data_IF_249036213652
#
_entry.id   IF_249036213652
#
_cell.length_a   1.000
_cell.length_b   1.000
_cell.length_c   1.000
_cell.angle_alpha   90.00
_cell.angle_beta   90.00
_cell.angle_gamma   90.00
#
_symmetry.space_group_name_H-M   'P 1'
#
loop_
_entity.id
_entity.type
_entity.pdbx_description
1 polymer ?
#
# COMPACT_ATOMS: atom_id res chain seq x y z
N UNK A 1 -9.56 -7.40 -17.11
CA UNK A 1 -9.08 -5.98 -17.59
C UNK A 1 -8.58 -5.80 -18.97
N UNK A 2 -8.97 -4.61 -19.74
CA UNK A 2 -8.42 -4.31 -20.99
C UNK A 2 -6.98 -3.58 -20.73
N UNK A 3 -6.42 -3.75 -21.41
CA UNK A 3 -4.73 -3.23 -21.79
C UNK A 3 -4.94 -1.84 -21.63
N UNK A 4 -5.96 -1.23 -22.09
CA UNK A 4 -5.63 0.85 -21.63
C UNK A 4 -5.57 0.51 -20.27
N UNK A 5 -6.36 -0.09 -19.63
CA UNK A 5 -6.81 0.18 -17.86
C UNK A 5 -5.52 -0.17 -17.29
N UNK A 6 -5.22 -1.61 -17.62
CA UNK A 6 -4.13 -1.59 -17.27
C UNK A 6 -2.70 -1.06 -16.65
N UNK A 7 -2.49 -0.49 -18.39
CA UNK A 7 -1.31 0.68 -18.53
C UNK A 7 -1.42 1.96 -18.10
N UNK A 8 -3.01 2.57 -17.41
CA UNK A 8 -2.90 3.56 -16.82
C UNK A 8 -2.71 3.26 -15.70
N UNK A 9 -3.79 2.73 -14.92
CA UNK A 9 -3.82 2.38 -13.71
C UNK A 9 -2.95 1.62 -12.90
N UNK A 10 -2.23 1.04 -12.96
CA UNK A 10 -0.84 0.18 -12.42
C UNK A 10 -0.05 1.35 -11.98
N UNK A 11 0.35 1.94 -13.34
CA UNK A 11 1.59 2.91 -13.35
C UNK A 11 1.07 3.88 -12.22
N UNK A 12 0.31 4.65 -12.48
CA UNK A 12 -0.66 5.38 -11.42
C UNK A 12 -0.93 5.32 -9.61
N UNK A 13 -1.27 4.04 -10.18
CA UNK A 13 -1.52 3.86 -8.86
C UNK A 13 0.04 3.16 -7.92
N UNK A 14 1.04 2.93 -8.81
CA UNK A 14 2.46 2.78 -8.03
C UNK A 14 2.94 4.10 -7.56
N UNK A 15 2.57 5.21 -7.96
CA UNK A 15 2.99 6.85 -7.25
C UNK A 15 1.90 7.03 -6.37
N UNK A 16 0.80 7.04 -6.56
CA UNK A 16 -0.52 7.75 -5.94
C UNK A 16 -1.21 6.68 -5.13
N UNK A 17 -0.41 5.30 -5.28
CA UNK A 17 -1.48 4.44 -3.93
C UNK A 17 -0.39 3.94 -2.90
N UNK A 18 0.00 4.90 -2.08
CA UNK A 18 0.95 4.35 -1.02
C UNK A 18 0.04 4.28 0.49
N UNK A 19 -0.98 4.13 0.34
CA UNK A 19 -1.63 4.11 1.41
C UNK A 19 -1.42 3.16 2.52
N UNK A 20 -0.54 1.86 2.57
CA UNK A 20 0.04 1.54 3.81
C UNK A 20 1.10 1.80 3.92
N UNK A 21 1.89 2.82 3.13
CA UNK A 21 3.36 3.49 4.04
C UNK A 21 2.44 4.97 4.77
N UNK A 22 1.35 5.44 4.29
CA UNK A 22 0.83 6.60 5.07
C UNK A 22 0.28 6.20 6.53
N UNK A 23 -0.36 5.01 6.37
CA UNK A 23 -1.15 4.52 7.48
C UNK A 23 -0.01 4.06 8.50
N UNK A 24 0.99 3.17 8.65
CA UNK A 24 2.09 2.92 9.13
C UNK A 24 2.86 4.22 9.84
N UNK A 25 3.29 4.87 8.56
CA UNK A 25 4.11 6.42 9.12
C UNK A 25 3.51 7.16 10.41
N UNK A 26 2.05 7.15 9.78
CA UNK A 26 1.19 8.03 11.25
C UNK A 26 1.06 7.51 12.32
N UNK A 27 0.78 5.79 12.45
CA UNK A 27 0.88 5.09 13.41
C UNK A 27 2.25 5.14 14.21
N UNK A 28 3.50 5.24 13.69
CA UNK A 28 4.84 5.29 14.13
C UNK A 28 5.15 6.50 14.70
N UNK A 29 4.61 7.41 14.00
CA UNK A 29 4.77 8.96 14.34
C UNK A 29 4.25 9.34 15.99
N UNK A 30 2.83 8.77 15.95
CA UNK A 30 2.09 8.55 17.21
C UNK A 30 2.57 7.98 18.56
N UNK A 31 2.99 6.82 18.43
CA UNK A 31 3.71 6.09 18.74
C UNK A 31 4.96 6.34 19.50
N UNK A 32 6.09 7.08 18.78
CA UNK A 32 7.16 7.93 19.15
C UNK A 32 6.85 9.04 20.04
N UNK A 33 6.07 9.83 19.15
CA UNK A 33 5.29 10.65 20.55
C UNK A 33 4.97 10.45 21.91
N UNK A 34 3.94 9.07 22.17
CA UNK A 34 4.26 8.66 23.45
C UNK A 34 5.00 7.90 23.95
N UNK A 35 6.20 7.37 23.31
CA UNK A 35 7.53 6.66 24.01
C UNK A 35 8.28 7.94 24.51
N UNK A 36 8.36 9.18 23.84
CA UNK A 36 8.29 10.64 24.61
C UNK A 36 7.95 11.22 25.60
N UNK A 37 6.48 10.20 25.65
CA UNK A 37 5.73 11.35 26.88
C UNK A 37 4.92 12.48 26.06
N UNK A 38 5.42 12.77 24.92
CA UNK A 38 4.50 13.96 23.92
C UNK A 38 3.12 13.88 23.66
N UNK A 39 2.28 14.28 24.23
CA UNK A 39 0.59 14.09 24.16
C UNK A 39 0.06 14.72 22.92
N UNK A 40 -0.29 14.58 22.08
CA UNK A 40 -0.75 15.15 20.91
C UNK A 40 -2.16 15.42 20.95
N UNK A 41 -2.65 16.50 20.79
CA UNK A 41 -3.94 17.02 20.65
C UNK A 41 -4.75 16.25 19.46
N UNK A 42 -6.16 15.70 19.32
CA UNK A 42 -6.40 15.19 18.49
C UNK A 42 -6.50 15.82 17.25
N UNK A 43 -6.62 17.40 17.23
CA UNK A 43 -6.30 18.19 16.37
C UNK A 43 -4.72 17.91 15.59
N UNK A 44 -3.85 17.91 16.80
CA UNK A 44 -2.55 17.32 16.01
C UNK A 44 -2.23 16.38 15.62
N UNK A 45 -2.67 15.30 15.76
CA UNK A 45 -3.29 13.84 15.48
C UNK A 45 -3.35 13.85 13.86
N UNK A 46 -4.59 14.54 13.68
CA UNK A 46 -5.25 14.81 12.52
C UNK A 46 -4.58 15.79 11.50
N UNK A 47 -4.21 16.46 12.08
CA UNK A 47 -3.07 17.22 11.32
C UNK A 47 -1.68 16.77 10.58
N UNK A 48 -1.12 15.67 11.46
CA UNK A 48 -0.08 14.74 11.18
C UNK A 48 -0.42 13.80 10.12
N UNK A 49 -1.75 12.85 10.54
CA UNK A 49 -1.94 12.46 9.24
C UNK A 49 -2.64 13.08 8.33
N UNK A 50 -3.06 14.08 7.84
CA UNK A 50 -3.35 14.65 6.64
C UNK A 50 -2.46 15.33 6.13
N UNK A 51 -1.23 15.89 6.64
CA UNK A 51 0.41 15.90 6.22
C UNK A 51 0.58 14.86 5.64
N UNK A 52 0.77 13.58 6.47
CA UNK A 52 1.37 12.59 5.70
C UNK A 52 0.72 11.50 4.74
N UNK A 53 -0.58 11.89 4.57
CA UNK A 53 -1.84 11.30 2.98
C UNK A 53 -1.18 12.47 1.84
N UNK A 54 -0.93 14.12 2.00
CA UNK A 54 -1.03 14.94 1.15
C UNK A 54 0.41 14.54 0.83
N UNK A 55 1.63 14.35 1.59
CA UNK A 55 2.68 14.24 1.30
C UNK A 55 3.64 12.87 0.68
N UNK A 56 2.25 11.80 0.99
CA UNK A 56 2.26 10.66 0.43
C UNK A 56 2.18 10.30 -1.32
N UNK A 57 1.75 11.11 -1.51
CA UNK A 57 1.42 11.07 -3.26
C UNK A 57 2.56 11.76 -3.86
N UNK A 58 3.47 12.70 -3.45
CA UNK A 58 4.70 13.00 -3.72
C UNK A 58 5.76 12.33 -3.69
N UNK A 59 6.03 11.26 -2.94
CA UNK A 59 6.81 9.80 -2.75
C UNK A 59 7.40 9.07 -4.10
N UNK A 60 8.55 9.14 -4.57
CA UNK A 60 9.06 8.69 -5.54
C UNK A 60 8.94 7.28 -4.99
N UNK A 61 8.38 6.01 -6.00
CA UNK A 61 8.63 4.49 -5.49
C UNK A 61 10.04 4.18 -5.42
N UNK A 62 10.65 4.53 -4.22
CA UNK A 62 12.06 3.87 -3.91
C UNK A 62 12.12 3.82 -3.09
N UNK A 63 13.21 2.52 -2.97
CA UNK A 63 12.86 1.99 -1.33
C UNK A 63 13.38 2.80 -0.27
N UNK A 64 13.23 2.61 1.11
CA UNK A 64 13.69 3.64 1.82
C UNK A 64 13.19 4.86 2.19
N UNK A 65 12.28 5.66 0.97
CA UNK A 65 12.12 6.93 0.56
C UNK A 65 11.01 6.84 2.43
N UNK A 66 9.88 6.12 2.37
CA UNK A 66 9.04 6.05 3.43
C UNK A 66 9.97 6.31 5.28
N UNK A 67 11.11 5.95 5.38
CA UNK A 67 11.71 6.27 6.43
C UNK A 67 12.28 7.86 6.89
N UNK A 68 12.75 8.20 5.29
CA UNK A 68 12.97 9.47 5.00
C UNK A 68 12.05 10.52 5.30
N UNK A 69 10.38 10.04 5.05
CA UNK A 69 9.44 10.86 5.26
C UNK A 69 8.94 10.89 6.57
N UNK A 70 8.92 9.82 7.38
CA UNK A 70 8.83 9.57 8.25
C UNK A 70 9.65 10.50 9.57
N UNK A 71 11.16 10.31 8.98
CA UNK A 71 11.95 11.77 9.61
C UNK A 71 11.10 12.92 9.37
N UNK A 72 11.45 13.60 7.78
CA UNK A 72 10.84 15.06 8.50
C UNK A 72 9.80 14.98 8.64
N UNK A 73 8.47 14.27 9.13
CA UNK A 73 7.29 14.24 10.07
C UNK A 73 7.19 14.67 11.17
N UNK A 74 8.19 13.58 12.01
CA UNK A 74 8.74 14.11 13.50
C UNK A 74 9.39 15.47 13.82
N UNK A 75 10.14 15.30 12.50
CA UNK A 75 10.68 17.10 13.20
C UNK A 75 9.89 17.79 12.92
N UNK A 76 9.12 17.89 11.68
CA UNK A 76 7.78 19.09 11.48
C UNK A 76 6.75 18.71 12.78
N UNK A 77 6.76 17.88 13.78
CA UNK A 77 5.59 17.15 14.77
C UNK A 77 6.29 17.94 15.98
N UNK A 78 7.84 18.31 15.84
CA UNK A 78 8.54 18.34 17.20
C UNK A 78 8.91 17.27 17.82
N UNK A 79 8.42 15.95 17.33
CA UNK A 79 9.08 14.69 18.19
C UNK A 79 10.38 14.18 17.47
N UNK A 80 11.01 14.14 18.77
CA UNK A 80 12.47 14.08 19.01
C UNK A 80 12.96 12.33 17.54
N UNK A 81 13.83 12.94 16.82
CA UNK A 81 14.55 12.41 15.42
C UNK A 81 15.18 11.24 16.46
N UNK A 82 16.12 10.98 17.17
CA UNK A 82 16.23 9.50 17.76
C UNK A 82 14.97 8.07 18.32
N UNK A 83 14.38 8.95 18.37
CA UNK A 83 12.44 8.04 18.23
C UNK A 83 12.55 7.14 16.93
N UNK A 84 13.09 7.39 15.93
CA UNK A 84 13.04 6.30 14.46
C UNK A 84 14.06 5.16 15.06
N UNK A 85 15.13 5.37 15.91
CA UNK A 85 15.93 4.40 16.14
C UNK A 85 15.23 2.91 17.11
N UNK A 86 14.05 3.30 17.68
CA UNK A 86 13.13 2.01 18.07
C UNK A 86 12.58 1.30 17.69
N UNK A 87 12.10 2.10 16.12
CA UNK A 87 11.37 1.49 14.85
C UNK A 87 12.00 0.88 14.11
N UNK A 88 13.52 1.05 13.96
CA UNK A 88 14.54 0.91 12.61
C UNK A 88 14.90 -0.49 12.67
N UNK A 89 14.79 -1.25 13.99
CA UNK A 89 14.80 -2.85 13.28
C UNK A 89 13.34 -3.43 12.86
N UNK A 90 12.13 -3.10 13.24
CA UNK A 90 10.84 -3.73 12.89
C UNK A 90 10.76 -3.02 11.59
N UNK A 91 11.13 -1.86 11.05
CA UNK A 91 11.04 -1.06 9.93
C UNK A 91 11.32 -1.55 8.41
N UNK A 92 11.71 -2.73 8.47
CA UNK A 92 12.28 -3.45 7.44
C UNK A 92 11.33 -4.28 7.07
N UNK A 93 10.69 -5.45 8.34
CA UNK A 93 9.83 -6.01 7.97
C UNK A 93 7.94 -5.30 7.75
N UNK A 94 8.36 -4.32 8.30
CA UNK A 94 7.12 -3.54 8.13
C UNK A 94 6.95 -3.16 6.59
N UNK A 95 8.01 -2.99 5.89
CA UNK A 95 8.32 -1.81 4.65
C UNK A 95 8.27 -2.99 3.30
N UNK A 96 8.48 -4.38 3.67
CA UNK A 96 8.31 -5.54 2.91
C UNK A 96 6.61 -5.54 2.93
N UNK A 97 5.63 -5.93 3.95
CA UNK A 97 4.26 -5.67 4.65
C UNK A 97 3.70 -4.59 3.44
N UNK A 98 3.92 -3.53 3.78
CA UNK A 98 3.39 -1.98 3.14
C UNK A 98 3.89 -2.69 1.65
N UNK A 99 4.65 -2.46 1.14
CA UNK A 99 4.66 -3.12 -0.23
C UNK A 99 3.78 -3.68 -0.80
N UNK A 100 3.64 -4.91 0.37
CA UNK A 100 2.64 -5.97 -0.25
C UNK A 100 1.39 -5.57 -0.99
N UNK A 101 0.67 -4.80 0.04
CA UNK A 101 -0.49 -4.20 0.52
C UNK A 101 -0.82 -3.17 -0.10
N UNK A 102 0.39 -2.04 -0.82
CA UNK A 102 -0.09 -1.72 -2.06
C UNK A 102 -0.06 -2.05 -3.32
N UNK A 103 0.79 -3.00 -3.47
CA UNK A 103 0.79 -4.04 -4.62
C UNK A 103 -0.79 -4.37 -5.04
N UNK A 104 -1.33 -5.16 -3.77
CA UNK A 104 -1.95 -6.01 -3.95
C UNK A 104 -3.29 -4.72 -4.48
N UNK A 105 -3.11 -3.76 -3.46
CA UNK A 105 -4.30 -2.83 -3.87
C UNK A 105 -4.45 -1.97 -5.03
N UNK A 106 -3.48 -1.61 -5.79
CA UNK A 106 -3.06 -1.64 -7.05
C UNK A 106 -3.88 -2.32 -7.99
N UNK A 107 -3.46 -3.73 -7.84
CA UNK A 107 -3.78 -5.27 -8.72
C UNK A 107 -5.57 -4.80 -8.60
N UNK A 108 -5.88 -4.90 -7.39
CA UNK A 108 -7.87 -4.85 -7.61
C UNK A 108 -8.01 -3.10 -8.32
N UNK A 109 -7.59 -2.05 -7.88
CA UNK A 109 -7.96 -0.79 -8.05
C UNK A 109 -7.83 -1.04 -9.88
N UNK A 110 -7.19 -2.00 -10.96
CA UNK A 110 -7.49 -2.40 -12.15
C UNK A 110 -8.91 -2.79 -12.27
N UNK A 111 -9.32 -4.20 -11.46
CA UNK A 111 -10.37 -4.56 -11.62
C UNK A 111 -11.60 -3.59 -11.27
N UNK A 112 -11.74 -2.95 -10.15
CA UNK A 112 -13.03 -2.41 -10.23
C UNK A 112 -12.91 -1.32 -10.49
N UNK A 113 -12.10 -0.29 -11.79
CA UNK A 113 -12.13 0.72 -12.44
C UNK A 113 -12.48 -0.15 -13.99
N UNK A 114 -11.76 -0.89 -14.23
CA UNK A 114 -12.73 -2.12 -15.46
C UNK A 114 -14.17 -2.22 -15.06
N UNK A 115 -14.94 -2.89 -13.84
CA UNK A 115 -15.78 -2.88 -13.59
C UNK A 115 -17.07 -1.45 -14.04
N UNK A 116 -16.44 -0.46 -13.03
CA UNK A 116 -17.03 0.42 -13.90
C UNK A 116 -17.18 1.14 -14.65
N UNK A 117 -16.13 1.06 -15.55
CA UNK A 117 -16.09 1.31 -17.08
C UNK A 117 -17.18 0.95 -17.87
N UNK A 118 -17.47 -0.15 -17.46
CA UNK A 118 -18.58 -1.40 -17.74
C UNK A 118 -17.58 -2.35 -19.40
N UNK A 119 -16.02 -2.06 -18.51
CA UNK A 119 -15.01 -2.77 -19.58
C UNK A 119 -14.80 -4.65 -18.72
N UNK A 120 -15.22 -4.87 -18.20
CA UNK A 120 -15.13 -5.74 -17.10
C UNK A 120 -15.91 -7.24 -17.64
N UNK A 121 -14.96 -7.56 -18.50
CA UNK A 121 -15.38 -9.47 -19.14
C UNK A 121 -15.43 -10.19 -17.97
N UNK A 122 -16.87 -10.64 -17.33
CA UNK A 122 -17.66 -11.31 -16.33
C UNK A 122 -17.29 -12.67 -16.63
N UNK A 123 -17.63 -12.97 -17.73
CA UNK A 123 -17.64 -14.33 -18.23
C UNK A 123 -15.94 -14.79 -18.05
N UNK A 124 -15.02 -13.99 -18.57
CA UNK A 124 -13.33 -14.36 -18.75
C UNK A 124 -12.91 -14.51 -16.87
N UNK A 125 -13.48 -13.50 -16.02
CA UNK A 125 -13.72 -13.79 -14.57
C UNK A 125 -13.98 -15.02 -14.09
N UNK A 126 -15.27 -15.44 -14.33
CA UNK A 126 -16.15 -16.35 -13.90
C UNK A 126 -14.77 -17.36 -14.51
N UNK A 127 -14.58 -17.68 -15.80
CA UNK A 127 -13.99 -18.65 -16.39
C UNK A 127 -12.57 -18.77 -15.01
N UNK A 128 -11.67 -17.64 -15.30
CA UNK A 128 -10.34 -17.65 -14.22
C UNK A 128 -10.26 -18.64 -12.91
N UNK A 129 -11.86 -17.80 -12.08
CA UNK A 129 -11.73 -18.24 -10.84
C UNK A 129 -12.32 -19.83 -10.74
N UNK A 130 -13.23 -20.38 -11.65
CA UNK A 130 -12.80 -21.80 -11.73
C UNK A 130 -11.65 -22.37 -12.06
N UNK A 131 -10.78 -22.02 -12.83
CA UNK A 131 -9.53 -22.90 -13.04
C UNK A 131 -8.78 -22.53 -11.96
N UNK A 132 -8.92 -22.19 -10.96
CA UNK A 132 -8.14 -22.03 -9.74
C UNK A 132 -8.48 -23.12 -8.68
N UNK A 133 -7.22 -23.70 -8.68
CA UNK A 133 -7.94 -24.43 -7.53
C UNK A 133 -8.16 -23.93 -6.17
N UNK A 134 -9.81 -24.74 -6.20
CA UNK A 134 -10.30 -24.28 -4.57
C UNK A 134 -9.65 -24.87 -3.50
N UNK A 135 -9.49 -23.95 -2.26
CA UNK A 135 -8.46 -24.57 -1.26
C UNK A 135 -9.82 -25.60 -0.79
N UNK A 136 -11.32 -25.68 -1.23
CA UNK A 136 -11.96 -27.12 -0.66
C UNK A 136 -11.93 -28.47 -2.14
N UNK A 137 -11.53 -28.04 -3.17
CA UNK A 137 -11.42 -29.19 -4.66
C UNK A 137 -10.64 -29.85 -3.93
N UNK A 138 -11.08 -31.30 -3.99
CA UNK A 138 -9.99 -32.78 -4.01
C UNK A 138 -9.28 -33.16 -5.29
N UNK A 139 -9.80 -31.97 -6.36
CA UNK A 139 -9.36 -32.59 -7.44
C UNK A 139 -7.79 -31.21 -7.47
N UNK A 140 -6.84 -32.34 -7.96
CA UNK A 140 -5.74 -31.72 -8.48
C UNK A 140 -5.22 -30.37 -9.09
N UNK A 141 -4.34 -29.34 -8.69
CA UNK A 141 -4.48 -28.04 -9.11
C UNK A 141 -4.22 -28.49 -11.16
N UNK A 142 -4.74 -27.64 -11.63
CA UNK A 142 -4.74 -27.74 -12.92
C UNK A 142 -3.11 -27.58 -14.04
N UNK A 143 -2.27 -28.12 -13.76
CA UNK A 143 -0.86 -27.71 -14.42
C UNK A 143 -1.37 -27.03 -15.69
N UNK A 144 -0.58 -25.98 -15.79
CA UNK A 144 -1.71 -25.33 -16.48
C UNK A 144 -0.73 -25.83 -18.36
N UNK A 145 -1.16 -25.81 -19.15
CA UNK A 145 -1.11 -26.00 -20.87
C UNK A 145 -0.20 -24.84 -20.77
N UNK A 146 1.21 -24.92 -21.34
CA UNK A 146 1.97 -24.32 -21.68
C UNK A 146 1.33 -23.57 -22.86
N UNK A 147 1.16 -22.15 -22.67
CA UNK A 147 0.33 -21.08 -23.97
C UNK A 147 1.52 -20.92 -25.12
N UNK A 148 0.80 -21.69 -25.91
CA UNK A 148 1.62 -21.66 -27.34
C UNK A 148 1.00 -20.62 -27.69
N UNK A 149 2.11 -19.03 -27.94
CA UNK A 149 1.86 -17.70 -28.16
C UNK A 149 2.78 -17.47 -27.66
#
# INVERSE_FOLDING_TARGET
APKAICSFVVPTGYSFNLDGSTLYQSIAAIFIAQLYGIDLSIGAQLMLVLTLMVTSKGIAGVPGVSFVVLLATLGSAGIPLEGLAFIAGVDRIMDMARTALNVIGNALAVLVISRWEGMYDDEKGERYWNSLPHWRSKEPVPMGQPTAD
#
